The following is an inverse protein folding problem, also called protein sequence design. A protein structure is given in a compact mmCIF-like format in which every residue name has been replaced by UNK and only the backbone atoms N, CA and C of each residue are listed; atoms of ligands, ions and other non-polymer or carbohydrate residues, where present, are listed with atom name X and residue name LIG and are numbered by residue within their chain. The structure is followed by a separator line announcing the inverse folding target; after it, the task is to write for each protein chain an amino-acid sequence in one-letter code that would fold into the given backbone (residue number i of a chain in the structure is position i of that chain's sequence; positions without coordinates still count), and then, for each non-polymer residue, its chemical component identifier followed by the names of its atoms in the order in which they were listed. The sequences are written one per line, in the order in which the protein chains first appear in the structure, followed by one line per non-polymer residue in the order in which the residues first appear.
data_IF_581901676759
#
_entry.id   IF_581901676759
#
_cell.length_a   1.000
_cell.length_b   1.000
_cell.length_c   1.000
_cell.angle_alpha   90.00
_cell.angle_beta   90.00
_cell.angle_gamma   90.00
#
_symmetry.space_group_name_H-M   'P 1'
#
loop_
_entity.id
_entity.type
_entity.pdbx_description
1 polymer ?
#
# COMPACT_ATOMS: atom_id res chain seq x y z
N UNK A 1 -23.87 57.55 -77.97
CA UNK A 1 -24.54 58.05 -76.52
C UNK A 1 -25.36 57.47 -75.75
N UNK A 2 -24.70 56.73 -74.28
CA UNK A 2 -25.81 56.57 -73.19
C UNK A 2 -24.65 55.54 -72.80
N UNK A 3 -24.21 56.04 -71.68
CA UNK A 3 -23.47 55.01 -70.58
C UNK A 3 -24.53 54.38 -69.94
N UNK A 4 -24.05 53.26 -69.49
CA UNK A 4 -24.60 52.11 -68.87
C UNK A 4 -23.69 51.69 -67.68
N UNK A 5 -23.50 52.43 -66.48
CA UNK A 5 -22.95 51.70 -65.56
C UNK A 5 -23.61 50.33 -64.81
N UNK A 6 -22.62 49.86 -65.34
CA UNK A 6 -22.91 48.23 -64.06
C UNK A 6 -22.50 48.15 -62.99
N UNK A 7 -23.41 47.86 -61.93
CA UNK A 7 -22.91 47.93 -60.43
C UNK A 7 -22.78 46.19 -60.23
N UNK A 8 -22.03 45.93 -59.86
CA UNK A 8 -21.23 44.69 -59.63
C UNK A 8 -21.82 44.49 -58.08
N UNK A 9 -23.26 44.16 -57.63
CA UNK A 9 -23.41 43.75 -56.07
C UNK A 9 -22.28 42.71 -56.43
N UNK A 10 -20.99 42.61 -54.74
CA UNK A 10 -20.27 41.54 -54.39
C UNK A 10 -21.05 41.09 -52.94
N UNK A 11 -21.21 40.22 -52.69
CA UNK A 11 -22.11 39.08 -51.89
C UNK A 11 -21.07 38.89 -50.63
N UNK A 12 -20.67 39.50 -49.87
CA UNK A 12 -20.05 38.60 -48.98
C UNK A 12 -20.48 37.93 -47.75
N UNK A 13 -20.18 36.78 -48.19
CA UNK A 13 -20.13 35.49 -47.61
C UNK A 13 -19.76 35.31 -46.05
N UNK A 14 -20.31 35.80 -45.31
CA UNK A 14 -19.68 35.45 -43.82
C UNK A 14 -19.93 34.06 -43.46
N UNK A 15 -18.90 33.22 -43.50
CA UNK A 15 -18.84 31.55 -43.40
C UNK A 15 -18.79 31.76 -41.66
N UNK A 16 -19.17 31.44 -40.54
CA UNK A 16 -19.21 31.27 -39.36
C UNK A 16 -18.53 30.33 -39.57
N UNK A 17 -16.97 29.95 -39.14
CA UNK A 17 -16.30 28.95 -38.32
C UNK A 17 -16.64 28.87 -37.22
N UNK A 18 -16.99 27.69 -36.46
CA UNK A 18 -17.55 27.13 -35.67
C UNK A 18 -15.97 26.86 -35.15
N UNK A 19 -15.64 27.37 -33.99
CA UNK A 19 -14.47 27.17 -33.34
C UNK A 19 -14.80 25.37 -32.86
N UNK A 20 -13.68 24.58 -32.82
CA UNK A 20 -13.57 22.97 -32.03
C UNK A 20 -13.97 23.58 -30.64
N UNK A 21 -15.03 23.03 -30.01
CA UNK A 21 -14.98 22.63 -28.27
C UNK A 21 -13.32 21.83 -28.15
N UNK A 22 -12.91 22.79 -27.42
CA UNK A 22 -12.02 22.39 -26.60
C UNK A 22 -12.54 20.67 -25.68
N UNK A 23 -11.78 19.75 -25.96
CA UNK A 23 -11.88 18.84 -25.50
C UNK A 23 -11.47 18.93 -23.89
N UNK A 24 -12.25 18.82 -22.95
CA UNK A 24 -11.60 18.91 -21.73
C UNK A 24 -10.79 18.17 -21.25
N UNK A 25 -9.19 19.25 -20.76
CA UNK A 25 -7.94 18.24 -20.26
C UNK A 25 -8.68 17.21 -19.22
N UNK A 26 -8.42 16.24 -19.41
CA UNK A 26 -8.18 15.06 -18.17
C UNK A 26 -7.14 15.97 -17.19
N UNK A 27 -7.99 15.65 -16.49
CA UNK A 27 -7.62 16.08 -15.15
C UNK A 27 -6.22 15.42 -15.14
N UNK A 28 -4.78 16.02 -14.82
CA UNK A 28 -3.71 14.71 -15.09
C UNK A 28 -3.37 13.59 -13.77
N UNK A 29 -3.19 12.68 -14.47
CA UNK A 29 -3.67 11.59 -13.70
C UNK A 29 -2.26 11.90 -11.92
N UNK A 30 -2.58 11.96 -10.79
CA UNK A 30 -2.02 12.20 -9.72
C UNK A 30 -0.42 11.96 -9.98
N UNK A 31 0.29 12.29 -10.04
CA UNK A 31 1.77 12.09 -10.44
C UNK A 31 2.43 11.02 -9.52
N UNK A 32 3.08 9.56 -9.21
CA UNK A 32 3.38 9.15 -7.95
C UNK A 32 4.22 10.01 -7.10
N UNK A 33 4.89 11.00 -7.27
CA UNK A 33 5.30 11.65 -6.44
C UNK A 33 4.52 12.46 -5.14
N UNK A 34 2.86 12.09 -5.52
CA UNK A 34 1.91 12.63 -4.72
C UNK A 34 1.33 11.87 -3.87
N UNK A 35 1.34 10.36 -3.84
CA UNK A 35 1.12 9.58 -3.22
C UNK A 35 2.06 9.12 -2.40
N UNK A 36 0.85 8.99 -0.87
CA UNK A 36 1.78 9.38 0.58
C UNK A 36 1.25 8.09 1.39
N UNK A 37 2.27 7.27 1.86
CA UNK A 37 1.78 6.05 2.36
C UNK A 37 2.45 6.02 3.82
N UNK A 38 1.91 5.63 4.55
CA UNK A 38 1.66 5.31 6.06
C UNK A 38 1.95 3.63 6.38
N UNK A 39 3.45 3.51 6.75
CA UNK A 39 4.51 2.36 6.80
C UNK A 39 4.90 2.02 8.15
N UNK A 40 3.90 0.87 8.57
CA UNK A 40 3.90 0.44 9.97
C UNK A 40 4.51 -1.19 10.06
N UNK A 41 5.92 -0.88 10.82
CA UNK A 41 6.65 -2.12 11.28
C UNK A 41 6.25 -2.92 12.19
N UNK A 42 5.78 -3.77 12.59
CA UNK A 42 4.89 -4.13 13.62
C UNK A 42 5.82 -4.42 14.32
N UNK A 43 5.52 -4.49 16.08
CA UNK A 43 6.54 -4.40 17.27
C UNK A 43 7.70 -3.93 17.98
N UNK A 44 8.51 -4.26 18.16
CA UNK A 44 9.31 -3.19 18.62
C UNK A 44 9.97 -3.08 19.69
N UNK A 45 11.25 -3.26 20.13
CA UNK A 45 12.34 -3.16 21.35
C UNK A 45 11.44 -4.40 22.75
N UNK A 46 10.96 -3.68 23.31
CA UNK A 46 10.53 -4.80 24.45
C UNK A 46 9.49 -5.71 24.43
N UNK A 47 8.35 -5.40 23.01
CA UNK A 47 7.10 -6.03 22.08
C UNK A 47 8.07 -6.68 20.99
N UNK A 48 8.49 -8.23 21.18
CA UNK A 48 9.07 -8.75 20.45
C UNK A 48 8.05 -9.44 19.41
N UNK A 49 7.01 -9.56 19.71
CA UNK A 49 5.74 -10.36 18.81
C UNK A 49 5.74 -12.07 18.90
N UNK A 50 5.29 -12.58 18.54
CA UNK A 50 5.55 -13.89 17.74
C UNK A 50 7.25 -13.88 18.29
N UNK A 51 7.87 -15.31 18.24
CA UNK A 51 8.80 -15.99 18.04
C UNK A 51 9.49 -17.14 17.73
N UNK A 52 9.99 -17.17 16.25
CA UNK A 52 10.31 -18.54 15.54
C UNK A 52 10.31 -19.69 16.30
N UNK A 53 9.16 -20.89 15.50
CA UNK A 53 9.79 -22.04 16.54
C UNK A 53 10.90 -23.01 16.70
N UNK A 54 11.65 -23.07 15.48
CA UNK A 54 13.19 -23.37 15.02
C UNK A 54 14.30 -22.66 15.78
N UNK A 55 14.10 -21.07 15.22
CA UNK A 55 15.36 -19.98 15.64
C UNK A 55 14.96 -19.02 16.67
N UNK A 56 14.36 -19.14 17.48
CA UNK A 56 13.50 -18.22 17.81
C UNK A 56 13.99 -16.77 17.67
N UNK A 57 13.84 -16.52 16.01
CA UNK A 57 14.17 -14.79 15.52
C UNK A 57 12.51 -14.47 15.80
N UNK A 58 12.85 -13.18 16.36
CA UNK A 58 11.67 -12.65 16.41
C UNK A 58 10.79 -11.80 15.69
N UNK A 59 9.55 -11.76 16.03
CA UNK A 59 8.73 -11.33 14.78
C UNK A 59 9.11 -9.81 14.41
N UNK A 60 9.33 -8.98 15.25
CA UNK A 60 9.86 -7.85 15.36
C UNK A 60 11.47 -7.07 14.67
N UNK A 61 11.60 -8.04 14.28
CA UNK A 61 13.38 -8.01 13.44
C UNK A 61 12.53 -8.23 12.16
N UNK A 62 12.26 -8.95 12.04
CA UNK A 62 11.69 -9.52 10.74
C UNK A 62 10.61 -8.73 9.37
N UNK A 63 9.65 -7.99 11.02
CA UNK A 63 8.70 -6.59 10.21
C UNK A 63 9.65 -5.70 9.68
N UNK A 64 10.44 -5.26 10.43
CA UNK A 64 11.37 -4.23 10.69
C UNK A 64 11.67 -4.25 9.36
N UNK A 65 12.97 -5.71 9.07
CA UNK A 65 13.82 -5.63 7.57
C UNK A 65 12.68 -5.69 6.32
N UNK A 66 11.47 -6.30 6.11
CA UNK A 66 10.68 -6.16 5.84
C UNK A 66 9.90 -5.04 5.27
N UNK A 67 9.77 -4.56 6.19
CA UNK A 67 9.18 -2.93 6.00
C UNK A 67 10.01 -1.64 5.35
N UNK A 68 11.64 -1.67 5.94
CA UNK A 68 12.60 -0.96 5.03
C UNK A 68 12.93 -1.67 3.83
N UNK A 69 12.32 -2.95 3.18
CA UNK A 69 12.61 -3.41 1.66
C UNK A 69 11.47 -2.92 1.30
N UNK A 70 9.85 -2.79 1.90
CA UNK A 70 8.93 -2.10 1.51
C UNK A 70 9.05 -0.45 1.12
N UNK A 71 9.61 0.03 2.06
CA UNK A 71 9.87 1.54 1.75
C UNK A 71 10.58 1.85 0.50
N UNK A 72 11.89 0.95 0.60
CA UNK A 72 12.49 1.52 -0.67
C UNK A 72 11.63 0.87 -1.89
N UNK A 73 10.53 -0.12 -2.07
CA UNK A 73 10.27 -0.50 -3.19
C UNK A 73 9.12 0.95 -3.28
N UNK A 74 8.43 0.96 -2.51
CA UNK A 74 7.00 2.33 -2.74
C UNK A 74 7.96 3.36 -3.09
N UNK A 75 9.07 4.08 -2.53
CA UNK A 75 10.02 5.35 -2.57
C UNK A 75 10.47 5.06 -4.45
N UNK A 76 11.37 4.09 -4.84
CA UNK A 76 11.43 3.52 -6.41
C UNK A 76 10.22 3.73 -7.13
N UNK A 77 9.20 3.57 -6.76
CA UNK A 77 8.26 3.79 -7.39
C UNK A 77 7.22 4.95 -7.61
N UNK A 78 7.92 6.10 -6.54
CA UNK A 78 7.78 7.60 -6.33
C UNK A 78 6.85 7.98 -5.01
N UNK A 79 6.33 6.98 -4.65
CA UNK A 79 5.76 7.57 -3.45
C UNK A 79 6.78 7.98 -2.36
N UNK A 80 5.93 8.75 -1.26
CA UNK A 80 6.49 9.45 -0.69
C UNK A 80 5.86 8.40 0.56
N UNK A 81 7.13 7.78 1.66
CA UNK A 81 6.63 7.12 3.05
C UNK A 81 6.87 7.58 4.05
N UNK A 82 6.22 7.41 5.01
CA UNK A 82 6.19 7.57 6.48
C UNK A 82 6.37 6.56 7.45
N UNK A 83 7.38 6.13 7.45
CA UNK A 83 7.74 4.69 8.30
C UNK A 83 7.14 4.89 10.20
N UNK A 84 6.71 4.21 10.90
CA UNK A 84 6.39 4.30 12.39
C UNK A 84 7.88 4.30 13.39
N UNK A 85 8.30 3.00 12.44
CA UNK A 85 9.72 3.17 13.26
C UNK A 85 10.21 2.90 11.99
N UNK A 86 12.11 2.83 12.27
CA UNK A 86 13.16 2.69 11.00
C UNK A 86 14.02 2.14 11.71
N UNK A 87 14.20 1.72 12.74
CA UNK A 87 14.67 1.66 14.25
C UNK A 87 14.26 -0.04 15.11
N UNK A 88 15.38 -0.55 15.97
CA UNK A 88 14.61 -1.86 16.44
C UNK A 88 14.10 -1.92 17.81
N UNK A 89 13.93 -0.38 18.49
CA UNK A 89 13.28 -0.04 19.46
C UNK A 89 11.79 0.22 19.05
N UNK A 90 11.10 0.16 20.44
CA UNK A 90 9.60 0.58 20.68
C UNK A 90 9.44 1.95 20.23
N UNK A 91 8.39 2.37 19.96
CA UNK A 91 8.30 4.06 20.37
C UNK A 91 7.51 4.76 21.51
N UNK A 92 8.01 3.71 22.64
CA UNK A 92 7.21 4.22 23.94
C UNK A 92 8.29 3.42 24.77
N UNK A 93 8.29 3.61 26.05
CA UNK A 93 8.88 2.65 27.21
C UNK A 93 7.46 1.64 28.11
N UNK A 94 6.56 1.44 27.50
CA UNK A 94 5.54 1.08 27.61
C UNK A 94 4.63 0.69 26.49
N UNK A 95 4.15 -0.73 26.26
CA UNK A 95 3.30 -1.26 25.64
C UNK A 95 2.27 0.08 25.20
N UNK A 96 1.49 0.79 26.43
CA UNK A 96 0.43 1.65 25.86
C UNK A 96 0.70 2.72 25.27
N UNK A 97 2.38 3.06 25.74
CA UNK A 97 3.01 4.13 25.36
C UNK A 97 2.70 3.79 23.82
N UNK A 98 4.04 2.92 23.21
CA UNK A 98 4.02 2.54 22.13
C UNK A 98 3.23 2.40 20.88
N UNK A 99 2.02 2.25 21.49
CA UNK A 99 0.34 2.03 21.01
C UNK A 99 -0.02 3.50 20.47
N UNK A 100 -0.20 4.56 21.79
CA UNK A 100 -0.17 6.11 21.49
C UNK A 100 0.43 6.57 20.53
N UNK A 101 1.99 6.43 20.60
CA UNK A 101 2.47 6.89 19.23
C UNK A 101 2.60 6.37 17.78
N UNK A 102 2.71 5.19 17.98
CA UNK A 102 1.94 4.71 16.85
C UNK A 102 0.67 5.04 16.31
N UNK A 103 -0.57 5.20 16.89
CA UNK A 103 -1.42 5.49 16.74
C UNK A 103 -1.62 6.71 15.79
N UNK A 104 -0.87 8.23 16.87
CA UNK A 104 -0.18 9.02 16.14
C UNK A 104 -0.10 9.22 15.19
N UNK A 105 1.21 8.66 14.66
CA UNK A 105 1.61 8.75 13.35
C UNK A 105 1.16 7.76 12.17
N UNK A 106 0.07 6.63 12.67
CA UNK A 106 -1.00 6.30 11.60
C UNK A 106 -2.02 7.35 11.17
N UNK A 107 -2.48 8.19 12.07
CA UNK A 107 -3.69 9.24 11.97
C UNK A 107 -3.03 10.26 11.31
N UNK A 108 -2.00 10.37 10.97
CA UNK A 108 -1.49 11.05 9.88
C UNK A 108 -2.38 11.62 8.59
N UNK A 109 -2.46 13.09 8.96
CA UNK A 109 -3.49 13.45 7.34
C UNK A 109 -2.90 13.26 5.94
N UNK A 110 -3.71 13.06 5.13
CA UNK A 110 -3.41 12.65 3.43
C UNK A 110 -2.64 12.04 2.43
N UNK A 111 -2.59 10.67 3.56
CA UNK A 111 -2.21 9.38 3.64
C UNK A 111 -3.41 9.05 2.31
N UNK A 112 -2.72 8.30 1.72
CA UNK A 112 -3.50 7.57 0.29
C UNK A 112 -3.92 6.18 0.78
N UNK A 113 -2.69 5.73 2.05
CA UNK A 113 -2.75 3.91 2.46
C UNK A 113 -2.33 4.28 3.71
N UNK A 114 -2.21 3.16 3.96
CA UNK A 114 -1.77 2.52 5.26
C UNK A 114 -1.47 1.07 5.25
N UNK A 115 -0.42 0.49 5.42
CA UNK A 115 0.50 -0.63 5.51
C UNK A 115 1.00 -1.10 6.57
N UNK A 116 0.76 -2.25 7.09
CA UNK A 116 1.03 -2.02 8.92
C UNK A 116 2.01 -4.14 8.05
N UNK A 117 3.63 -3.85 8.52
CA UNK A 117 4.35 -6.01 8.39
C UNK A 117 4.14 -6.49 9.78
N UNK A 118 3.53 -7.69 9.38
CA UNK A 118 3.17 -8.45 10.92
C UNK A 118 3.96 -10.22 10.25
N UNK A 119 4.43 -11.00 10.93
CA UNK A 119 4.70 -12.42 11.05
C UNK A 119 3.46 -12.92 11.81
N UNK A 120 3.02 -13.83 11.00
CA UNK A 120 1.97 -14.66 11.35
C UNK A 120 2.70 -15.94 12.78
N UNK A 121 1.68 -16.12 13.72
CA UNK A 121 1.84 -17.47 13.87
C UNK A 121 0.58 -18.34 14.20
N UNK A 122 0.68 -19.66 14.62
CA UNK A 122 -0.72 -20.66 14.74
C UNK A 122 -0.09 -21.77 15.20
N UNK A 123 -0.98 -22.42 16.22
CA UNK A 123 -0.93 -23.69 16.44
C UNK A 123 -0.68 -25.11 16.24
N UNK A 124 -1.39 -25.05 14.85
CA UNK A 124 -0.84 -25.76 13.83
C UNK A 124 0.08 -25.62 12.88
N UNK A 125 1.25 -26.11 12.56
CA UNK A 125 2.70 -25.85 12.12
C UNK A 125 2.65 -25.82 10.73
N UNK A 126 1.57 -26.34 10.43
CA UNK A 126 1.36 -26.85 8.72
C UNK A 126 0.52 -25.96 7.99
N UNK A 127 0.25 -24.67 8.84
CA UNK A 127 -0.55 -23.72 8.34
C UNK A 127 1.04 -22.64 7.39
N UNK A 128 0.38 -22.67 6.38
CA UNK A 128 1.75 -21.26 5.84
C UNK A 128 0.69 -20.42 4.77
N UNK A 129 1.64 -19.16 3.98
CA UNK A 129 1.65 -18.46 3.18
C UNK A 129 0.86 -17.28 3.49
N UNK A 130 0.92 -15.99 3.30
CA UNK A 130 0.30 -14.91 3.72
C UNK A 130 -0.88 -14.33 3.65
N UNK A 131 -1.16 -13.76 4.74
CA UNK A 131 -2.51 -13.04 4.82
C UNK A 131 -2.54 -11.46 4.90
N UNK A 132 -3.83 -10.97 4.58
CA UNK A 132 -4.02 -9.57 3.88
C UNK A 132 -5.54 -9.16 5.27
N UNK A 133 -5.48 -8.38 6.16
CA UNK A 133 -6.46 -7.98 6.89
C UNK A 133 -6.60 -6.46 6.87
N UNK A 134 -7.74 -6.24 6.71
CA UNK A 134 -8.49 -5.13 7.08
C UNK A 134 -9.73 -4.92 7.83
N UNK A 135 -9.94 -3.61 8.01
CA UNK A 135 -11.01 -3.32 8.99
C UNK A 135 -12.59 -3.75 8.43
N UNK A 136 -13.33 -4.37 9.11
CA UNK A 136 -14.14 -5.09 8.97
C UNK A 136 -15.41 -3.92 8.49
N UNK A 137 -15.91 -4.10 7.30
CA UNK A 137 -16.94 -2.93 7.39
C UNK A 137 -16.05 -1.80 6.30
N UNK A 138 -14.81 -1.64 5.86
CA UNK A 138 -14.33 -0.76 5.53
C UNK A 138 -13.96 -1.47 3.98
N UNK A 139 -14.60 -0.72 2.81
CA UNK A 139 -14.36 -1.33 1.40
C UNK A 139 -13.58 -0.61 1.07
N UNK A 140 -13.04 0.43 1.24
CA UNK A 140 -11.82 0.34 0.47
C UNK A 140 -10.64 -0.14 0.90
N UNK A 141 -10.45 -0.40 2.49
CA UNK A 141 -9.50 -1.38 3.47
C UNK A 141 -9.68 -2.90 2.90
N UNK A 142 -10.64 -3.14 1.96
CA UNK A 142 -10.96 -4.71 1.68
C UNK A 142 -10.38 -4.24 0.00
N UNK A 143 -10.67 -3.60 -0.35
CA UNK A 143 -10.13 -3.68 -1.57
C UNK A 143 -8.20 -3.45 -1.54
N UNK A 144 -7.96 -2.32 -0.96
CA UNK A 144 -6.89 -2.42 -0.99
C UNK A 144 -5.81 -4.05 -0.20
N UNK A 145 -6.33 -4.37 0.44
CA UNK A 145 -5.89 -5.69 1.06
C UNK A 145 -6.21 -7.10 -0.32
N UNK A 146 -7.23 -6.85 -1.10
CA UNK A 146 -7.39 -7.62 -2.30
C UNK A 146 -6.73 -7.53 -3.16
N UNK A 147 -5.79 -6.04 -3.57
CA UNK A 147 -4.88 -5.71 -4.45
C UNK A 147 -3.30 -6.35 -3.66
N UNK A 148 -3.25 -6.48 -2.24
CA UNK A 148 -2.04 -6.76 -1.68
C UNK A 148 -1.73 -8.06 -1.41
N UNK A 149 -2.95 -8.74 -1.30
CA UNK A 149 -2.90 -10.68 -1.13
C UNK A 149 -2.76 -10.79 -2.29
N UNK A 150 -2.92 -10.71 -3.65
CA UNK A 150 -3.45 -10.99 -4.88
C UNK A 150 -1.90 -11.17 -5.37
N UNK A 151 -1.48 -9.36 -5.23
CA UNK A 151 0.11 -9.68 -5.43
C UNK A 151 1.05 -10.03 -5.22
N UNK A 152 0.83 -10.82 -3.62
CA UNK A 152 1.78 -11.66 -2.70
C UNK A 152 1.42 -13.26 -3.66
N UNK A 153 0.41 -13.68 -3.33
CA UNK A 153 -0.02 -14.49 -3.98
C UNK A 153 0.89 -15.76 -5.18
N UNK A 154 0.68 -14.55 -6.07
CA UNK A 154 1.42 -14.44 -7.36
C UNK A 154 2.54 -14.53 -7.64
N UNK A 155 3.52 -13.89 -6.73
CA UNK A 155 4.73 -13.67 -6.66
C UNK A 155 5.42 -14.59 -5.49
N UNK A 156 4.55 -15.19 -5.13
CA UNK A 156 5.34 -16.72 -3.88
C UNK A 156 4.41 -18.13 -4.83
N UNK A 157 4.04 -17.83 -6.14
CA UNK A 157 3.40 -18.87 -7.19
C UNK A 157 2.58 -19.52 -6.51
N UNK A 158 1.40 -19.04 -5.24
CA UNK A 158 0.43 -19.74 -4.23
C UNK A 158 -1.05 -19.64 -5.07
N UNK A 159 -1.87 -20.50 -4.50
CA UNK A 159 -3.04 -20.14 -4.76
C UNK A 159 -4.03 -19.25 -4.20
N UNK A 160 -4.87 -18.33 -5.26
CA UNK A 160 -5.29 -17.47 -5.02
C UNK A 160 -6.38 -17.18 -3.12
N UNK A 161 -5.74 -15.87 -2.63
CA UNK A 161 -6.40 -15.48 -1.01
C UNK A 161 -7.03 -14.82 -0.97
N UNK A 162 -8.39 -14.95 -0.28
CA UNK A 162 -9.23 -13.34 -0.19
C UNK A 162 -8.38 -12.91 1.29
N UNK A 163 -8.65 -11.40 1.38
CA UNK A 163 -8.45 -10.36 2.19
C UNK A 163 -9.57 -10.99 3.44
N UNK A 164 -8.92 -10.60 4.55
CA UNK A 164 -10.05 -11.01 6.01
C UNK A 164 -10.43 -10.32 6.28
N UNK A 165 -11.56 -10.05 6.72
CA UNK A 165 -12.01 -8.87 7.70
C UNK A 165 -11.53 -9.48 8.85
N UNK A 166 -11.25 -7.77 9.99
CA UNK A 166 -10.42 -8.40 11.59
C UNK A 166 -10.84 -7.00 12.19
N UNK A 167 -10.64 -6.20 12.92
CA UNK A 167 -10.64 -5.04 13.84
C UNK A 167 -9.08 -5.32 14.56
N UNK A 168 -8.44 -5.20 13.69
CA UNK A 168 -6.79 -4.92 14.45
C UNK A 168 -6.68 -3.42 14.74
N UNK A 169 -6.07 -2.76 15.71
CA UNK A 169 -5.35 -1.76 16.01
C UNK A 169 -5.04 -0.96 14.77
N UNK A 170 -4.30 -1.18 13.76
CA UNK A 170 -3.20 -0.76 12.49
C UNK A 170 -3.91 -0.74 11.51
N UNK A 171 -5.06 -1.07 11.53
CA UNK A 171 -6.37 -1.21 10.23
C UNK A 171 -7.45 -0.67 10.79
N UNK A 172 -7.79 -0.34 11.64
CA UNK A 172 -8.99 0.66 12.47
C UNK A 172 -8.55 1.85 12.53
N UNK A 173 -6.96 2.59 12.69
CA UNK A 173 -6.99 3.83 13.56
C UNK A 173 -6.92 4.86 12.15
N UNK A 174 -6.26 4.49 11.33
CA UNK A 174 -5.75 5.11 9.98
C UNK A 174 -6.84 6.12 9.50
N UNK A 175 -7.22 7.34 9.16
CA UNK A 175 -8.17 7.87 8.28
C UNK A 175 -8.01 7.16 6.73
N UNK A 176 -7.47 6.74 6.38
CA UNK A 176 -7.03 6.29 4.97
C UNK A 176 -7.25 4.38 4.76
N UNK A 177 -7.41 4.09 3.71
CA UNK A 177 -7.63 2.71 3.20
C UNK A 177 -6.56 1.96 4.26
N UNK A 178 -6.79 0.96 5.14
CA UNK A 178 -5.25 0.54 5.80
C UNK A 178 -5.90 -1.26 5.45
N UNK A 179 -4.57 -2.01 5.79
CA UNK A 179 -4.25 -2.98 5.64
C UNK A 179 -3.18 -3.66 6.47
N UNK A 180 -3.54 -4.86 7.41
CA UNK A 180 -2.11 -5.47 8.05
C UNK A 180 -2.00 -6.69 7.37
N UNK A 181 -1.20 -6.61 6.97
CA UNK A 181 0.20 -8.21 6.15
C UNK A 181 0.68 -8.75 7.15
N UNK A 182 0.36 -9.89 6.83
CA UNK A 182 1.05 -11.18 7.45
C UNK A 182 1.63 -11.58 6.51
N UNK A 183 2.70 -11.74 6.69
CA UNK A 183 4.19 -12.06 5.40
C UNK A 183 4.27 -13.57 5.29
N UNK A 184 3.87 -14.71 6.27
CA UNK A 184 3.96 -15.97 6.59
C UNK A 184 3.86 -16.27 8.29
N UNK A 185 4.39 -17.82 8.53
CA UNK A 185 3.80 -17.93 9.80
C UNK A 185 5.14 -18.65 10.12
N UNK A 186 5.99 -18.17 11.61
CA UNK A 186 6.89 -18.49 11.81
C UNK A 186 6.63 -19.51 12.94
N UNK A 187 5.40 -20.07 12.97
CA UNK A 187 5.50 -21.56 13.61
C UNK A 187 5.26 -22.47 12.38
N UNK A 188 5.81 -21.96 11.65
CA UNK A 188 5.81 -23.30 10.10
C UNK A 188 7.52 -23.28 10.03
N UNK A 189 8.00 -24.38 10.35
CA UNK A 189 9.58 -24.76 10.40
C UNK A 189 10.08 -24.15 8.68
N UNK A 190 9.39 -24.00 7.36
CA UNK A 190 9.96 -24.02 5.98
C UNK A 190 9.67 -22.30 5.89
N UNK A 191 8.73 -21.96 5.94
CA UNK A 191 8.68 -20.20 6.61
C UNK A 191 9.27 -19.72 7.20
N UNK A 192 9.48 -19.80 8.38
CA UNK A 192 10.03 -19.33 9.56
C UNK A 192 11.98 -19.26 8.61
N UNK A 193 12.29 -20.23 8.23
CA UNK A 193 13.50 -19.95 7.54
C UNK A 193 13.43 -18.95 6.07
N UNK A 194 12.41 -19.39 5.35
CA UNK A 194 12.26 -18.54 4.31
C UNK A 194 12.39 -16.87 4.55
N UNK A 195 11.87 -16.69 5.46
CA UNK A 195 11.56 -15.26 6.54
C UNK A 195 12.58 -14.37 6.96
N UNK A 196 13.35 -15.12 7.47
CA UNK A 196 14.70 -15.28 7.15
C UNK A 196 15.28 -14.88 6.19
N UNK A 197 15.68 -15.12 4.82
CA UNK A 197 15.92 -14.66 3.64
C UNK A 197 15.83 -13.78 3.36
N UNK A 198 16.92 -12.64 2.58
CA UNK A 198 16.85 -11.41 2.42
C UNK A 198 16.33 -11.61 0.50
N UNK A 199 16.65 -12.38 0.14
CA UNK A 199 15.86 -12.58 -1.21
C UNK A 199 14.17 -12.83 -1.39
N UNK A 200 14.37 -13.22 -0.56
CA UNK A 200 12.41 -13.52 -0.36
C UNK A 200 11.82 -12.79 0.22
N UNK A 201 12.27 -12.34 1.31
CA UNK A 201 11.65 -10.32 2.03
C UNK A 201 11.65 -9.59 0.85
N UNK A 202 12.93 -9.75 -0.32
CA UNK A 202 13.08 -8.34 -1.42
C UNK A 202 11.73 -9.13 -2.06
N UNK A 203 11.11 -10.67 -2.23
CA UNK A 203 9.97 -10.60 -2.97
C UNK A 203 8.63 -10.49 -2.28
N UNK A 204 8.51 -10.51 -0.75
CA UNK A 204 7.56 -10.25 -0.11
C UNK A 204 7.40 -8.69 -0.57
N UNK A 205 8.27 -8.18 -0.46
CA UNK A 205 8.28 -6.51 -0.30
C UNK A 205 7.97 -5.74 -1.77
N UNK A 206 8.74 -6.20 -2.72
CA UNK A 206 8.45 -5.76 -4.16
C UNK A 206 7.09 -6.23 -4.43
N UNK A 207 6.07 -7.50 -3.69
CA UNK A 207 4.80 -7.76 -3.93
C UNK A 207 3.86 -7.03 -3.17
N UNK A 208 4.63 -6.60 -1.91
CA UNK A 208 3.52 -5.89 -1.11
C UNK A 208 3.71 -4.51 -1.61
N UNK A 209 4.78 -3.78 -2.35
CA UNK A 209 4.81 -2.16 -3.19
C UNK A 209 3.92 -2.31 -3.87
N UNK A 210 3.62 -3.37 -4.93
CA UNK A 210 2.87 -3.64 -6.30
C UNK A 210 1.57 -3.54 -5.62
N UNK A 211 1.03 -4.16 -5.08
CA UNK A 211 -0.50 -4.25 -4.99
C UNK A 211 -0.53 -3.27 -3.85
N UNK A 212 0.12 -2.35 -3.27
CA UNK A 212 -0.15 -0.98 -2.86
C UNK A 212 -0.86 -0.09 -3.84
N UNK A 213 0.24 -0.52 -4.61
CA UNK A 213 0.54 0.58 -6.06
C UNK A 213 -0.76 0.80 -6.90
N UNK A 214 -0.94 -0.65 -7.22
CA UNK A 214 -2.35 -1.21 -8.18
C UNK A 214 -3.36 -0.43 -7.57
N UNK A 215 -3.41 -0.94 -6.45
CA UNK A 215 -4.96 -0.38 -5.54
C UNK A 215 -5.23 1.40 -6.31
N UNK A 216 -3.71 1.95 -5.60
CA UNK A 216 -3.73 3.66 -6.11
C UNK A 216 -4.02 4.04 -7.39
N UNK A 217 -3.53 3.39 -8.53
CA UNK A 217 -3.54 3.57 -10.00
C UNK A 217 -4.79 3.00 -10.18
N UNK A 218 -5.90 2.18 -9.45
CA UNK A 218 -7.07 1.63 -10.55
C UNK A 218 -8.81 1.90 -9.43
#
# INVERSE_FOLDING_TARGET
MRNGLFLLLLLLLIGCARAPKAQGERAPLPTPERVYILLDAGHGGFDGGASGSETGVREAELNLQVALLVQQELEAAGARVLMTRTGEEALGDTKREDMARRGELLQTEGANAAVSIHMNKFPDRKVKGPMAYYQAGAEAGQALAGCVIDSLTQALEMAPRLPNPGNNFVTRVPACPAVLVECGFLSNPEEERLLQEEGYQRTLAAAIARGVMAYLEG
#
